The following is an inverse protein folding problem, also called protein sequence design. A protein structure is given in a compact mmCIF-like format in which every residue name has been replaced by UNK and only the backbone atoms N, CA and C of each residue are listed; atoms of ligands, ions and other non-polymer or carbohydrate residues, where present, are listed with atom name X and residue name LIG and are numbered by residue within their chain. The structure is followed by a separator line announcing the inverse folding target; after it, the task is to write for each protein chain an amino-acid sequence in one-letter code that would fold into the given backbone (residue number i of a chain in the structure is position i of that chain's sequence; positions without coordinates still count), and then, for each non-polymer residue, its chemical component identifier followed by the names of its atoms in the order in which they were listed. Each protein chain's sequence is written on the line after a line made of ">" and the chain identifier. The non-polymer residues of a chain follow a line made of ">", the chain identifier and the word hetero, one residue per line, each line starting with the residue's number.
data_IF_028838389728
#
_entry.id   IF_028838389728
#
_cell.length_a   1.000
_cell.length_b   1.000
_cell.length_c   1.000
_cell.angle_alpha   90.00
_cell.angle_beta   90.00
_cell.angle_gamma   90.00
#
_symmetry.space_group_name_H-M   'P 1'
#
loop_
_entity.id
_entity.type
_entity.pdbx_description
1 polymer ?
#
# COMPACT_ATOMS: atom_id res chain seq x y z
N UNK A 1 -41.82 -43.59 -15.25
CA UNK A 1 -42.15 -43.30 -13.80
C UNK A 1 -41.20 -41.92 -13.78
N UNK A 2 -41.57 -40.91 -13.57
CA UNK A 2 -40.44 -40.05 -13.26
C UNK A 2 -40.18 -39.58 -11.54
N UNK A 3 -39.04 -39.40 -11.61
CA UNK A 3 -38.48 -38.41 -10.38
C UNK A 3 -36.97 -37.72 -10.54
N UNK A 4 -37.91 -35.95 -10.45
CA UNK A 4 -37.05 -35.15 -10.57
C UNK A 4 -36.03 -34.46 -9.40
N UNK A 5 -35.16 -34.41 -9.11
CA UNK A 5 -34.67 -34.17 -7.92
C UNK A 5 -34.29 -32.76 -8.09
N UNK A 6 -34.88 -31.84 -8.68
CA UNK A 6 -33.92 -29.93 -8.42
C UNK A 6 -33.49 -30.06 -6.72
N UNK A 7 -32.00 -29.88 -6.78
CA UNK A 7 -31.67 -29.32 -5.73
C UNK A 7 -30.51 -27.83 -6.17
N UNK A 8 -31.48 -26.82 -5.96
CA UNK A 8 -31.31 -25.69 -5.86
C UNK A 8 -31.06 -25.34 -5.08
N UNK A 9 -29.35 -25.46 -5.13
CA UNK A 9 -28.60 -24.83 -4.15
C UNK A 9 -28.49 -23.61 -4.38
N UNK A 10 -28.99 -22.39 -3.77
CA UNK A 10 -28.69 -21.05 -4.02
C UNK A 10 -27.67 -20.60 -2.69
N UNK A 11 -26.51 -20.82 -3.83
CA UNK A 11 -25.51 -20.19 -3.58
C UNK A 11 -25.35 -18.95 -3.39
N UNK A 12 -25.50 -18.65 -2.13
CA UNK A 12 -25.77 -16.63 -1.69
C UNK A 12 -24.10 -16.50 -2.22
N UNK A 13 -23.89 -16.09 -3.21
CA UNK A 13 -23.17 -15.15 -3.51
C UNK A 13 -22.92 -13.60 -2.19
N UNK A 14 -21.97 -14.01 -1.02
CA UNK A 14 -21.55 -12.72 -0.54
C UNK A 14 -20.61 -12.25 -1.61
N UNK A 15 -21.03 -10.89 -2.10
CA UNK A 15 -20.19 -10.07 -2.91
C UNK A 15 -19.00 -9.56 -2.24
N UNK A 16 -18.00 -9.93 -1.78
CA UNK A 16 -16.71 -9.83 -1.18
C UNK A 16 -17.06 -7.99 -2.17
N UNK A 17 -16.75 -7.32 -0.80
CA UNK A 17 -16.67 -5.97 -1.75
C UNK A 17 -15.14 -5.83 -2.37
N UNK A 18 -14.75 -5.55 -3.52
CA UNK A 18 -13.46 -5.08 -3.68
C UNK A 18 -12.73 -3.92 -2.36
N UNK A 19 -11.30 -4.37 -3.04
CA UNK A 19 -9.94 -3.32 -2.17
C UNK A 19 -10.54 -2.61 -2.59
N UNK A 20 -10.57 -1.90 -3.56
CA UNK A 20 -10.39 -0.95 -4.45
C UNK A 20 -11.85 -0.12 -4.15
N UNK A 21 -13.41 -0.54 -4.05
CA UNK A 21 -14.47 -0.14 -4.04
C UNK A 21 -14.40 0.27 -2.39
N UNK A 22 -14.21 -0.35 -1.28
CA UNK A 22 -13.78 -0.10 -0.26
C UNK A 22 -13.22 0.96 -0.07
N UNK A 23 -11.85 0.81 -0.20
CA UNK A 23 -10.87 2.17 0.03
C UNK A 23 -11.66 3.72 -0.36
N UNK A 24 -12.13 3.88 -1.88
CA UNK A 24 -12.93 4.85 -2.20
C UNK A 24 -14.32 5.11 -1.64
N UNK A 25 -14.74 4.00 -1.32
CA UNK A 25 -15.78 4.71 -0.23
C UNK A 25 -15.55 4.98 0.96
N UNK A 26 -14.56 4.76 1.66
CA UNK A 26 -13.89 5.37 2.67
C UNK A 26 -13.39 7.10 2.50
N UNK A 27 -12.36 7.02 1.83
CA UNK A 27 -12.49 8.27 1.00
C UNK A 27 -13.53 9.46 0.99
N UNK A 28 -14.27 8.84 0.43
CA UNK A 28 -15.42 9.61 -0.07
C UNK A 28 -16.58 10.09 1.07
N UNK A 29 -15.83 8.97 2.28
CA UNK A 29 -16.83 9.67 4.03
C UNK A 29 -16.12 10.20 4.80
N UNK A 30 -14.53 10.47 3.97
CA UNK A 30 -13.29 11.31 5.11
C UNK A 30 -13.14 10.15 5.94
N UNK A 31 -13.21 9.09 5.91
CA UNK A 31 -12.49 8.04 6.42
C UNK A 31 -10.86 7.68 6.73
N UNK A 32 -10.31 8.07 7.39
CA UNK A 32 -8.45 7.64 7.24
C UNK A 32 -8.52 6.18 7.23
N UNK A 33 -7.30 5.48 6.92
CA UNK A 33 -7.23 4.42 6.65
C UNK A 33 -6.12 4.25 7.01
N UNK A 34 -5.42 2.76 7.91
CA UNK A 34 -4.30 2.55 7.74
C UNK A 34 -3.47 1.62 7.40
N UNK A 35 -2.73 1.25 6.88
CA UNK A 35 -1.69 0.25 6.26
C UNK A 35 -0.49 0.07 6.77
N UNK A 36 -0.55 -1.54 7.44
CA UNK A 36 0.78 -1.74 7.98
C UNK A 36 1.63 -2.93 6.83
N UNK A 37 2.99 -2.59 6.79
CA UNK A 37 3.68 -2.61 5.90
C UNK A 37 4.94 -4.00 6.37
N UNK A 38 5.09 -4.91 5.86
CA UNK A 38 5.37 -6.25 6.49
C UNK A 38 6.46 -6.69 5.34
N UNK A 39 7.62 -6.38 5.69
CA UNK A 39 8.91 -7.10 4.75
C UNK A 39 9.22 -8.23 4.86
N UNK A 40 8.66 -9.31 4.24
CA UNK A 40 8.97 -10.68 4.22
C UNK A 40 10.17 -11.34 4.70
N UNK A 41 11.32 -10.94 4.25
CA UNK A 41 12.86 -10.97 4.43
C UNK A 41 12.95 -10.70 6.25
N UNK A 42 12.31 -9.74 6.46
CA UNK A 42 12.69 -9.59 8.02
C UNK A 42 11.59 -9.84 9.29
N UNK A 43 10.25 -10.20 8.80
CA UNK A 43 9.61 -10.16 9.60
C UNK A 43 9.08 -11.63 10.13
N UNK A 44 9.62 -12.27 11.15
CA UNK A 44 9.51 -13.49 11.93
C UNK A 44 7.69 -13.76 12.17
N UNK A 45 7.68 -14.92 11.96
CA UNK A 45 6.35 -15.17 12.79
C UNK A 45 5.41 -14.82 14.13
N UNK A 46 6.89 -14.76 15.13
CA UNK A 46 6.62 -14.09 16.23
C UNK A 46 6.14 -13.08 16.36
N UNK A 47 7.15 -11.79 15.34
CA UNK A 47 6.60 -10.16 15.20
C UNK A 47 5.12 -10.32 14.27
N UNK A 48 4.92 -11.08 13.51
CA UNK A 48 3.66 -11.16 12.82
C UNK A 48 2.20 -11.41 13.93
N UNK A 49 2.36 -12.59 14.84
CA UNK A 49 1.84 -13.02 16.09
C UNK A 49 1.27 -11.76 16.57
N UNK A 50 2.92 -11.10 17.28
CA UNK A 50 2.56 -9.95 18.35
C UNK A 50 2.17 -8.83 17.61
N UNK A 51 1.71 -8.72 16.14
CA UNK A 51 1.54 -7.14 15.76
C UNK A 51 0.12 -7.56 15.34
N UNK A 52 -0.86 -8.71 14.86
CA UNK A 52 -1.99 -9.00 15.13
C UNK A 52 -2.44 -9.36 15.95
N UNK A 53 -1.91 -9.66 17.40
CA UNK A 53 -2.63 -10.07 18.27
C UNK A 53 -2.60 -8.67 18.95
N UNK A 54 -2.24 -7.39 18.46
CA UNK A 54 -2.23 -6.15 19.43
C UNK A 54 -3.58 -5.91 19.24
N UNK A 55 -4.17 -5.09 20.79
CA UNK A 55 -5.33 -4.98 20.64
C UNK A 55 -5.75 -3.61 19.99
N UNK A 56 -5.19 -2.85 19.47
CA UNK A 56 -5.43 -2.02 18.64
C UNK A 56 -5.50 -2.30 17.00
N UNK A 57 -5.24 -3.44 16.35
CA UNK A 57 -5.18 -4.25 15.49
C UNK A 57 -6.42 -4.19 14.81
N UNK A 58 -7.57 -4.44 15.13
CA UNK A 58 -8.96 -4.61 14.79
C UNK A 58 -8.72 -3.05 13.79
N UNK A 59 -8.49 -1.64 14.15
CA UNK A 59 -8.44 -0.59 13.42
C UNK A 59 -7.41 -0.31 12.25
N UNK A 60 -6.66 -1.30 12.28
CA UNK A 60 -6.10 -1.59 11.08
C UNK A 60 -7.03 -2.15 9.39
N UNK A 61 -6.81 -1.21 8.66
CA UNK A 61 -7.90 -1.81 7.20
C UNK A 61 -6.61 -2.84 6.39
N UNK A 62 -5.56 -2.59 5.82
CA UNK A 62 -5.25 -3.14 5.05
C UNK A 62 -3.99 -4.11 5.53
N UNK A 63 -3.09 -4.84 4.93
CA UNK A 63 -1.88 -5.51 5.44
C UNK A 63 -1.51 -5.35 4.07
N UNK A 64 0.07 -4.71 3.83
CA UNK A 64 0.89 -4.61 2.57
C UNK A 64 1.76 -6.07 3.24
N UNK A 65 2.35 -6.64 1.94
CA UNK A 65 3.39 -7.35 2.15
C UNK A 65 4.52 -7.17 0.99
N UNK A 66 5.74 -6.97 1.38
CA UNK A 66 6.64 -6.58 0.20
C UNK A 66 7.61 -5.59 0.07
N UNK A 67 8.48 -5.74 -0.28
CA UNK A 67 9.53 -4.71 -0.38
C UNK A 67 10.60 -4.29 -1.69
N UNK A 68 10.91 -3.44 -1.25
CA UNK A 68 12.11 -2.89 -2.62
C UNK A 68 13.22 -3.94 -3.24
N UNK A 69 13.36 -4.78 -2.66
CA UNK A 69 13.65 -5.68 -2.95
C UNK A 69 13.73 -7.27 -1.31
N UNK A 70 13.55 -8.61 -2.38
CA UNK A 70 13.14 -9.25 -1.86
C UNK A 70 14.03 -10.53 -2.21
N UNK A 71 15.02 -11.05 -1.50
CA UNK A 71 16.34 -11.93 -1.30
C UNK A 71 15.34 -13.07 -1.55
N UNK A 72 15.29 -13.64 0.16
CA UNK A 72 14.80 -15.16 0.68
C UNK A 72 13.65 -15.85 0.47
N UNK A 73 12.87 -15.27 -0.78
CA UNK A 73 11.91 -15.88 -1.38
C UNK A 73 10.97 -16.25 -0.26
N UNK A 74 10.61 -15.56 0.57
CA UNK A 74 9.76 -16.10 1.87
C UNK A 74 8.57 -15.67 2.01
N UNK A 75 8.09 -15.01 0.94
CA UNK A 75 6.99 -13.90 0.55
C UNK A 75 5.81 -15.09 0.79
N UNK A 76 5.33 -16.12 0.04
CA UNK A 76 4.89 -17.40 -0.04
C UNK A 76 4.18 -17.31 1.65
N UNK A 77 5.37 -17.97 2.24
CA UNK A 77 4.90 -17.72 3.75
C UNK A 77 4.58 -16.89 4.78
N UNK A 78 5.37 -15.99 4.49
CA UNK A 78 4.50 -14.81 5.26
C UNK A 78 3.34 -14.47 4.99
N UNK A 79 2.99 -13.98 3.89
CA UNK A 79 1.17 -14.27 3.25
C UNK A 79 0.33 -15.17 3.94
N UNK A 80 0.73 -16.13 3.96
CA UNK A 80 0.30 -17.49 4.14
C UNK A 80 -0.05 -17.63 5.81
N UNK A 81 0.84 -17.33 6.72
CA UNK A 81 1.04 -16.87 8.37
C UNK A 81 0.19 -16.09 8.56
N UNK A 82 -0.23 -14.64 7.97
CA UNK A 82 -0.61 -13.80 7.86
C UNK A 82 -2.59 -13.80 7.61
N UNK A 83 -2.60 -14.45 6.46
CA UNK A 83 -3.80 -15.26 6.47
C UNK A 83 -4.74 -16.16 7.04
N UNK A 84 -3.71 -16.85 7.63
CA UNK A 84 -4.25 -18.04 8.78
C UNK A 84 -4.79 -17.44 10.08
N UNK A 85 -4.69 -16.07 10.35
CA UNK A 85 -4.82 -15.45 11.75
C UNK A 85 -5.50 -13.65 11.71
N UNK A 86 -5.60 -13.57 10.49
CA UNK A 86 -6.73 -12.02 10.64
C UNK A 86 -7.66 -12.42 8.86
N UNK A 87 -8.38 -11.47 8.95
CA UNK A 87 -9.65 -11.40 7.85
C UNK A 87 -9.21 -10.32 6.62
N UNK A 88 -8.32 -9.79 7.46
CA UNK A 88 -7.88 -8.40 6.60
C UNK A 88 -7.05 -8.67 5.45
N UNK A 89 -8.02 -7.88 4.76
CA UNK A 89 -7.13 -7.81 3.06
C UNK A 89 -5.81 -8.04 2.90
N UNK A 90 -5.30 -8.60 2.27
CA UNK A 90 -3.83 -8.79 2.21
C UNK A 90 -3.18 -8.33 0.86
N UNK A 91 -2.32 -7.11 0.52
CA UNK A 91 -2.09 -6.71 -0.85
C UNK A 91 -0.59 -6.44 -0.61
N UNK A 92 -0.26 -6.83 -2.20
CA UNK A 92 1.29 -6.92 -2.30
C UNK A 92 1.95 -5.67 -3.11
N UNK A 93 2.65 -5.20 -1.92
CA UNK A 93 3.65 -3.71 -2.04
C UNK A 93 5.03 -4.58 -3.02
N UNK A 94 5.11 -4.72 -4.20
CA UNK A 94 5.82 -5.21 -5.21
C UNK A 94 6.63 -4.29 -5.69
N UNK A 95 8.09 -4.87 -5.47
CA UNK A 95 9.50 -4.33 -6.21
C UNK A 95 9.67 -5.21 -7.15
N UNK A 96 9.28 -6.14 -7.50
CA UNK A 96 9.60 -7.08 -8.73
C UNK A 96 8.27 -7.70 -9.32
N UNK A 97 8.05 -8.22 -10.64
CA UNK A 97 7.23 -9.43 -10.73
C UNK A 97 6.85 -10.85 -10.34
N UNK A 98 8.48 -11.13 -10.02
CA UNK A 98 8.43 -12.17 -9.24
C UNK A 98 8.28 -12.36 -7.88
N UNK A 99 7.50 -11.09 -6.97
CA UNK A 99 6.68 -11.05 -5.98
C UNK A 99 5.50 -11.29 -6.18
N UNK A 100 5.27 -11.47 -7.05
CA UNK A 100 3.31 -11.61 -7.46
C UNK A 100 3.14 -13.16 -6.66
N UNK A 101 2.14 -13.20 -6.05
CA UNK A 101 1.29 -14.01 -5.23
C UNK A 101 0.47 -14.49 -5.14
N UNK A 102 -0.35 -15.45 -5.28
CA UNK A 102 -1.72 -15.90 -5.58
C UNK A 102 -2.61 -16.13 -4.31
N UNK A 103 -1.82 -16.37 -3.15
CA UNK A 103 -2.33 -16.35 -1.59
C UNK A 103 -2.52 -14.88 -0.80
N UNK A 104 -2.11 -13.62 -1.47
CA UNK A 104 -2.95 -12.15 -1.35
C UNK A 104 -4.46 -11.59 -2.16
N UNK A 105 -4.97 -11.07 -1.41
CA UNK A 105 -6.08 -10.74 -1.95
C UNK A 105 -6.16 -9.31 -3.13
N UNK A 106 -4.62 -9.08 -3.00
CA UNK A 106 -4.51 -7.96 -3.98
C UNK A 106 -3.13 -8.03 -4.24
N UNK A 107 -2.66 -6.78 -5.32
CA UNK A 107 -1.32 -6.35 -5.97
C UNK A 107 -1.64 -4.55 -6.03
N UNK A 108 -0.78 -3.80 -5.85
CA UNK A 108 -0.48 -2.69 -5.91
C UNK A 108 0.26 -2.67 -7.09
N UNK A 109 -0.58 -2.53 -8.43
CA UNK A 109 0.94 -2.33 -9.50
C UNK A 109 0.98 -0.55 -9.74
N UNK A 110 2.18 -1.25 -9.60
CA UNK A 110 3.07 0.37 -9.35
C UNK A 110 3.74 0.92 -10.38
N UNK A 111 3.14 1.84 -10.98
CA UNK A 111 4.10 2.72 -11.99
C UNK A 111 4.90 3.64 -11.64
N UNK A 112 5.98 3.70 -11.47
CA UNK A 112 6.94 4.52 -11.12
C UNK A 112 6.92 5.93 -11.48
N UNK A 113 5.66 6.93 -11.77
CA UNK A 113 5.41 7.91 -12.60
C UNK A 113 6.57 9.05 -12.45
N UNK A 114 6.82 8.91 -11.20
CA UNK A 114 8.51 10.34 -10.86
C UNK A 114 9.29 9.79 -11.57
N UNK A 115 9.83 8.33 -11.79
CA UNK A 115 10.98 8.09 -12.80
C UNK A 115 10.77 8.58 -14.02
N UNK A 116 12.14 8.30 -14.94
CA UNK A 116 12.07 8.32 -16.21
C UNK A 116 12.31 6.91 -16.83
N UNK A 117 12.50 5.84 -16.26
CA UNK A 117 12.82 4.87 -16.29
C UNK A 117 11.73 3.76 -17.10
N UNK A 118 11.73 3.81 -18.41
CA UNK A 118 10.45 2.75 -19.12
C UNK A 118 10.17 1.68 -18.51
N UNK A 119 11.13 0.91 -18.10
CA UNK A 119 11.12 -0.38 -17.36
C UNK A 119 10.16 -0.54 -15.69
N UNK A 120 10.04 0.46 -15.56
CA UNK A 120 8.82 0.82 -13.82
C UNK A 120 8.27 1.71 -14.58
N UNK A 121 8.16 2.43 -15.93
CA UNK A 121 6.95 2.98 -16.03
C UNK A 121 6.19 1.93 -16.76
N UNK A 122 6.41 1.07 -17.54
CA UNK A 122 5.64 -0.55 -18.09
C UNK A 122 6.40 -1.53 -18.37
N UNK A 123 7.51 -1.45 -18.46
CA UNK A 123 8.45 -2.86 -18.99
C UNK A 123 7.90 -3.91 -17.94
N UNK A 124 7.69 -4.12 -16.82
CA UNK A 124 7.49 -4.67 -15.57
C UNK A 124 5.96 -5.19 -15.81
N UNK A 125 5.45 -3.89 -15.99
CA UNK A 125 3.64 -4.45 -16.44
C UNK A 125 3.36 -5.55 -17.33
N UNK A 126 4.29 -5.33 -18.70
CA UNK A 126 4.67 -6.27 -19.59
C UNK A 126 4.70 -7.51 -19.55
N UNK A 127 5.62 -7.63 -18.62
CA UNK A 127 6.58 -9.44 -18.23
C UNK A 127 5.39 -9.73 -17.13
N UNK A 128 4.79 -9.02 -16.14
CA UNK A 128 3.99 -9.29 -15.58
C UNK A 128 2.48 -9.71 -16.20
N UNK A 129 1.89 -9.37 -16.68
CA UNK A 129 0.62 -9.09 -17.63
C UNK A 129 0.07 -10.42 -17.54
N UNK A 130 0.29 -11.30 -18.03
CA UNK A 130 -0.65 -12.77 -17.98
C UNK A 130 -0.34 -13.56 -16.72
N UNK A 131 0.69 -13.41 -15.74
CA UNK A 131 0.19 -14.01 -14.71
C UNK A 131 -0.54 -13.17 -13.42
N UNK A 132 -0.40 -11.89 -13.91
CA UNK A 132 -1.59 -11.10 -13.20
C UNK A 132 -2.63 -11.68 -13.57
N UNK A 133 -3.07 -11.65 -14.83
CA UNK A 133 -4.30 -12.19 -15.24
C UNK A 133 -4.90 -13.79 -14.62
N UNK A 134 -4.26 -14.62 -14.57
CA UNK A 134 -4.20 -15.37 -13.97
C UNK A 134 -3.83 -16.04 -12.37
N UNK A 135 -3.96 -15.16 -11.63
CA UNK A 135 -3.73 -14.78 -10.33
C UNK A 135 -5.19 -14.54 -9.30
N UNK A 136 -6.35 -13.73 -10.12
CA UNK A 136 -7.01 -13.60 -8.90
C UNK A 136 -6.79 -12.98 -8.29
N UNK A 137 -5.76 -11.92 -8.32
CA UNK A 137 -5.44 -10.61 -7.49
C UNK A 137 -6.57 -10.12 -7.78
N UNK A 138 -7.19 -8.78 -6.86
CA UNK A 138 -7.09 -7.56 -7.54
C UNK A 138 -6.34 -6.80 -7.27
N UNK A 139 -6.06 -6.03 -9.25
CA UNK A 139 -5.63 -5.09 -9.49
C UNK A 139 -5.68 -3.72 -8.80
N UNK A 140 -4.59 -3.33 -8.20
CA UNK A 140 -4.86 -1.92 -7.84
C UNK A 140 -3.95 -0.95 -8.65
N UNK A 141 -4.68 -0.62 -9.91
CA UNK A 141 -3.40 0.02 -10.54
C UNK A 141 -3.35 1.96 -10.03
N UNK A 142 -1.56 1.97 -9.44
CA UNK A 142 -0.94 3.13 -8.46
C UNK A 142 -0.03 3.57 -9.37
N UNK A 143 -0.20 4.71 -9.67
CA UNK A 143 0.94 6.11 -9.77
C UNK A 143 1.49 6.27 -8.32
N UNK A 144 2.65 5.60 -8.27
CA UNK A 144 3.91 5.67 -7.35
C UNK A 144 4.72 6.66 -7.73
N UNK A 145 4.98 7.56 -6.67
CA UNK A 145 5.75 8.88 -6.57
C UNK A 145 6.60 8.99 -5.59
N UNK A 146 8.05 9.09 -5.76
CA UNK A 146 9.39 9.01 -4.76
C UNK A 146 9.74 10.07 -4.41
N UNK A 147 9.58 10.17 -3.11
CA UNK A 147 9.76 12.00 -2.21
C UNK A 147 11.38 11.62 -1.93
N UNK A 148 12.04 12.84 -2.19
CA UNK A 148 13.07 12.89 -1.07
C UNK A 148 12.76 12.45 0.68
N UNK A 149 13.65 11.34 1.24
CA UNK A 149 13.32 11.27 2.36
C UNK A 149 14.36 11.68 3.20
N UNK A 150 15.33 12.65 2.73
CA UNK A 150 16.37 13.45 3.38
C UNK A 150 17.61 11.97 3.47
N UNK A 151 17.86 11.20 2.77
CA UNK A 151 18.53 10.24 2.37
C UNK A 151 18.17 8.97 1.91
N UNK A 152 18.93 8.69 0.76
CA UNK A 152 19.09 7.31 -0.41
C UNK A 152 18.53 6.47 0.63
N UNK A 153 17.45 6.04 0.37
CA UNK A 153 16.71 4.78 0.36
C UNK A 153 16.53 3.62 -0.64
N UNK A 154 16.63 2.60 -0.59
CA UNK A 154 16.75 1.53 -0.69
C UNK A 154 16.21 1.17 -1.88
N UNK A 155 14.69 1.93 -2.84
CA UNK A 155 13.86 1.98 -3.37
C UNK A 155 14.50 3.37 -4.39
N UNK A 156 15.07 4.01 -3.78
CA UNK A 156 15.84 5.02 -5.08
C UNK A 156 16.91 4.77 -5.50
N UNK A 157 17.96 3.80 -5.06
CA UNK A 157 18.82 2.89 -5.06
C UNK A 157 18.73 1.77 -6.48
N UNK A 158 17.48 0.83 -6.16
CA UNK A 158 17.27 -0.21 -7.16
C UNK A 158 16.24 0.40 -8.39
N UNK A 159 15.66 1.35 -8.15
CA UNK A 159 15.14 2.20 -8.91
C UNK A 159 15.92 2.82 -9.99
N UNK A 160 17.11 3.09 -9.79
CA UNK A 160 18.01 4.42 -10.54
C UNK A 160 17.00 6.10 -10.67
N UNK A 161 16.59 6.10 -9.66
CA UNK A 161 15.43 7.18 -9.34
C UNK A 161 15.84 8.44 -8.61
N UNK A 162 16.27 9.04 -9.21
CA UNK A 162 15.81 10.98 -8.36
C UNK A 162 14.76 10.97 -7.78
N UNK A 163 14.44 11.43 -6.29
CA UNK A 163 12.91 11.44 -5.79
C UNK A 163 13.20 12.98 -6.12
N UNK A 164 11.53 13.32 -5.86
CA UNK A 164 10.92 14.45 -5.84
C UNK A 164 11.72 15.40 -4.48
N UNK A 165 12.23 16.74 -5.23
CA UNK A 165 12.45 17.22 -3.77
C UNK A 165 11.47 18.23 -2.82
N UNK A 166 11.55 17.66 -1.59
CA UNK A 166 10.49 18.06 -0.80
C UNK A 166 9.91 19.47 -1.05
N UNK A 167 10.64 20.64 -1.37
CA UNK A 167 10.57 22.01 -1.75
C UNK A 167 10.01 22.06 -3.20
N UNK A 168 9.83 21.15 -3.93
CA UNK A 168 9.06 21.15 -4.93
C UNK A 168 7.95 20.70 -5.06
N UNK A 169 6.46 20.96 -4.37
CA UNK A 169 5.45 20.36 -4.07
C UNK A 169 4.80 20.34 -5.85
N UNK A 170 4.75 21.66 -6.74
CA UNK A 170 4.43 21.95 -7.58
C UNK A 170 4.88 20.52 -8.91
N UNK A 171 5.81 20.25 -8.79
CA UNK A 171 6.48 18.71 -9.70
C UNK A 171 5.90 17.65 -8.63
N UNK A 172 5.81 17.15 -7.41
CA UNK A 172 4.52 16.60 -7.05
C UNK A 172 3.14 16.47 -7.67
N UNK A 173 2.69 17.29 -7.57
CA UNK A 173 1.19 17.71 -7.80
C UNK A 173 1.04 17.32 -8.96
N UNK A 174 1.58 17.94 -10.21
CA UNK A 174 1.74 17.74 -11.85
C UNK A 174 1.71 15.87 -12.04
N UNK A 175 2.75 15.66 -11.41
CA UNK A 175 3.57 14.32 -11.53
C UNK A 175 1.96 13.39 -11.18
N UNK A 176 1.28 13.46 -10.06
CA UNK A 176 0.17 12.71 -9.72
C UNK A 176 -0.75 12.92 -10.72
N UNK A 177 -0.98 14.33 -10.86
CA UNK A 177 -2.19 14.54 -11.55
C UNK A 177 -2.22 14.01 -12.96
N UNK A 178 -0.78 13.75 -13.79
CA UNK A 178 -0.73 13.18 -14.95
C UNK A 178 -0.87 11.41 -14.64
N UNK A 179 -0.48 11.26 -13.46
CA UNK A 179 -0.89 9.92 -13.18
C UNK A 179 -2.74 9.31 -12.99
N UNK A 180 -3.44 9.98 -12.44
CA UNK A 180 -4.51 10.34 -12.68
C UNK A 180 -5.21 10.60 -13.73
N UNK A 181 -4.48 10.88 -14.80
CA UNK A 181 -5.02 11.25 -16.34
C UNK A 181 -4.21 9.96 -17.27
N UNK A 182 -3.71 9.08 -17.04
CA UNK A 182 -3.12 7.35 -17.52
C UNK A 182 -4.45 6.99 -16.94
N UNK A 183 -5.07 6.99 -15.62
CA UNK A 183 -5.95 5.97 -15.44
C UNK A 183 -5.54 5.46 -14.34
N UNK A 184 -4.67 5.61 -13.60
CA UNK A 184 -4.05 5.01 -12.26
C UNK A 184 -5.12 5.39 -11.09
N UNK A 185 -5.95 4.42 -10.13
CA UNK A 185 -6.82 4.64 -9.36
C UNK A 185 -6.41 4.74 -8.20
N UNK A 186 -5.16 5.14 -7.69
CA UNK A 186 -4.77 5.27 -6.35
C UNK A 186 -3.37 6.12 -6.76
N UNK A 187 -2.82 7.05 -5.85
CA UNK A 187 -1.49 7.82 -5.94
C UNK A 187 -1.15 7.44 -4.84
N UNK A 188 0.30 7.13 -4.82
CA UNK A 188 1.09 6.62 -3.66
C UNK A 188 2.42 7.53 -3.60
N UNK A 189 2.19 8.48 -2.88
CA UNK A 189 3.64 9.57 -1.98
C UNK A 189 4.29 8.93 -0.94
N UNK A 190 5.78 7.96 -1.59
CA UNK A 190 6.36 7.34 -0.94
C UNK A 190 7.91 8.19 -0.14
N UNK A 191 8.15 8.51 0.88
CA UNK A 191 9.75 8.52 1.39
C UNK A 191 10.74 7.32 1.03
N UNK A 192 10.47 6.27 1.03
CA UNK A 192 11.21 4.93 1.53
C UNK A 192 11.02 4.66 2.57
N UNK A 193 11.69 3.21 2.56
CA UNK A 193 12.07 2.68 3.72
C UNK A 193 13.28 3.04 4.40
N UNK A 194 13.03 3.02 5.76
CA UNK A 194 14.12 3.99 6.69
C UNK A 194 14.48 5.63 6.55
N UNK A 195 13.32 6.48 5.69
CA UNK A 195 13.46 7.84 5.81
C UNK A 195 13.66 8.30 6.62
N UNK A 196 14.42 9.83 6.60
CA UNK A 196 14.27 10.31 7.81
C UNK A 196 13.64 11.26 8.65
N UNK A 197 12.88 11.71 6.74
CA UNK A 197 11.55 12.56 6.78
C UNK A 197 10.24 11.76 6.15
N UNK A 198 9.37 12.51 6.82
CA UNK A 198 8.21 11.90 5.89
C UNK A 198 7.48 13.07 4.73
N UNK A 199 6.72 12.59 3.65
CA UNK A 199 6.40 13.48 2.98
C UNK A 199 5.70 14.82 3.79
N UNK A 200 6.21 15.82 3.34
CA UNK A 200 5.80 17.37 3.92
C UNK A 200 4.24 17.46 3.72
N UNK A 201 4.10 18.31 5.15
CA UNK A 201 2.16 18.82 5.04
C UNK A 201 1.96 19.58 3.19
N UNK A 202 2.90 19.99 3.16
CA UNK A 202 2.76 21.46 1.75
C UNK A 202 2.61 20.33 0.45
N UNK A 203 3.47 18.92 0.60
CA UNK A 203 3.82 18.98 -0.58
C UNK A 203 2.13 18.11 -1.01
N UNK A 204 1.57 17.43 0.23
CA UNK A 204 0.67 16.34 0.18
C UNK A 204 -0.49 17.04 0.13
N UNK A 205 -0.77 18.26 0.64
CA UNK A 205 -1.56 19.44 0.32
C UNK A 205 -2.06 19.56 -0.94
N UNK A 206 -0.76 20.18 -1.63
CA UNK A 206 -0.38 20.33 -3.13
C UNK A 206 -1.33 19.35 -4.39
N UNK A 207 -0.62 17.71 -3.67
CA UNK A 207 -1.01 16.86 -4.57
C UNK A 207 -2.23 16.48 -4.13
N UNK A 208 -2.82 16.27 -2.85
CA UNK A 208 -4.29 16.12 -2.53
C UNK A 208 -5.39 17.35 -3.72
N UNK A 209 -5.08 18.27 -3.78
CA UNK A 209 -6.04 19.19 -4.59
C UNK A 209 -5.80 18.98 -6.08
N UNK A 210 -4.90 18.69 -6.54
CA UNK A 210 -5.03 18.34 -8.00
C UNK A 210 -5.81 16.82 -8.20
N UNK A 211 -5.91 15.46 -7.29
CA UNK A 211 -5.85 14.45 -7.73
C UNK A 211 -7.42 14.51 -7.13
N UNK A 212 -8.48 13.43 -7.41
CA UNK A 212 -10.05 13.25 -6.89
C UNK A 212 -10.14 11.33 -6.50
N UNK A 213 -8.69 10.47 -6.38
CA UNK A 213 -8.46 9.53 -6.50
C UNK A 213 -7.61 9.20 -4.94
N UNK A 214 -7.82 8.43 -4.34
CA UNK A 214 -7.45 7.89 -2.63
C UNK A 214 -6.09 8.20 -2.92
N UNK A 215 -5.57 8.89 -1.79
CA UNK A 215 -3.83 9.22 -1.39
C UNK A 215 -3.50 8.30 -0.34
N UNK A 216 -2.53 7.70 -0.83
CA UNK A 216 -1.16 7.09 0.37
C UNK A 216 -0.36 7.53 0.34
N UNK A 217 0.34 7.56 1.63
CA UNK A 217 1.76 8.02 1.92
C UNK A 217 2.18 7.15 2.84
N UNK A 218 3.71 6.98 2.68
CA UNK A 218 4.25 6.27 3.73
C UNK A 218 5.78 6.66 3.31
N UNK A 219 6.48 6.07 4.35
CA UNK A 219 7.92 5.99 4.43
C UNK A 219 8.07 7.52 5.56
N UNK A 220 9.16 7.13 6.76
CA UNK A 220 9.55 8.51 7.44
C UNK A 220 8.46 8.89 8.79
N UNK A 221 7.20 8.20 8.78
CA UNK A 221 6.68 8.57 9.74
C UNK A 221 6.61 7.39 11.18
N UNK A 222 7.03 7.84 11.98
CA UNK A 222 7.49 7.87 13.07
C UNK A 222 6.81 7.76 14.86
N UNK A 223 6.17 9.27 14.60
CA UNK A 223 5.38 9.73 16.09
C UNK A 223 3.72 9.33 15.33
N UNK A 224 2.99 9.89 16.39
CA UNK A 224 1.33 10.09 16.29
C UNK A 224 1.57 11.40 15.41
N UNK A 225 2.69 12.45 16.22
CA UNK A 225 2.45 13.44 15.12
C UNK A 225 2.76 13.54 13.66
N UNK A 226 3.53 12.87 13.24
CA UNK A 226 3.78 12.75 12.50
C UNK A 226 2.39 12.39 11.39
N UNK A 227 1.79 11.05 11.84
CA UNK A 227 0.73 10.82 11.63
C UNK A 227 -0.47 11.70 11.26
N UNK A 228 -0.42 11.83 12.43
CA UNK A 228 -1.65 13.05 12.27
C UNK A 228 -1.76 14.34 11.38
N UNK A 229 -0.18 14.98 11.20
CA UNK A 229 0.35 15.79 10.15
C UNK A 229 0.08 15.26 8.69
N UNK A 230 0.27 13.88 8.54
CA UNK A 230 0.26 13.34 7.44
C UNK A 230 -1.14 13.43 6.88
N UNK A 231 -2.37 12.53 8.00
CA UNK A 231 -3.86 12.85 7.92
C UNK A 231 -4.40 14.00 7.57
N UNK A 232 -3.87 14.92 8.40
CA UNK A 232 -4.65 16.24 8.58
C UNK A 232 -4.22 17.06 7.03
N UNK A 233 -2.80 16.95 6.50
CA UNK A 233 -2.56 17.23 5.32
C UNK A 233 -3.20 16.31 4.09
N UNK A 234 -3.94 15.64 3.91
CA UNK A 234 -5.50 15.08 3.10
C UNK A 234 -4.51 13.67 2.93
N UNK A 235 -3.74 13.00 2.93
CA UNK A 235 -3.81 11.77 2.89
C UNK A 235 -5.05 10.80 3.78
N UNK A 236 -5.19 9.71 3.02
CA UNK A 236 -6.90 8.66 2.31
C UNK A 236 -5.62 7.88 3.25
N UNK A 237 -5.22 7.39 3.20
CA UNK A 237 -4.07 6.08 4.05
C UNK A 237 -2.76 6.51 4.27
N UNK A 238 -2.65 6.41 5.27
CA UNK A 238 -0.88 6.05 5.92
C UNK A 238 -0.48 4.24 6.02
N UNK A 239 0.18 4.32 5.77
CA UNK A 239 1.24 3.27 5.19
C UNK A 239 2.86 3.28 6.26
N UNK A 240 3.22 2.36 7.41
CA UNK A 240 4.00 2.06 8.31
C UNK A 240 4.51 1.04 8.20
N UNK A 241 5.81 0.65 8.01
CA UNK A 241 6.57 -0.88 8.39
C UNK A 241 7.69 -1.02 9.42
N UNK A 242 9.11 -0.44 8.59
CA UNK A 242 10.11 -0.86 9.63
C UNK A 242 9.90 -0.32 11.05
N UNK A 243 8.89 1.20 11.29
CA UNK A 243 9.16 1.57 12.79
C UNK A 243 8.24 0.77 13.73
N UNK A 244 7.06 -0.07 12.92
CA UNK A 244 5.99 -1.10 13.29
C UNK A 244 6.86 -2.50 14.26
N UNK A 245 7.63 -3.01 13.22
CA UNK A 245 8.65 -4.35 13.14
C UNK A 245 9.76 -4.13 14.49
N UNK A 246 10.23 -2.99 15.01
CA UNK A 246 11.10 -2.42 16.11
C UNK A 246 10.22 -2.06 17.31
N UNK A 247 9.05 -1.38 16.93
CA UNK A 247 8.10 -0.72 17.96
C UNK A 247 6.49 -1.34 17.86
N UNK A 248 5.81 -2.23 18.22
CA UNK A 248 4.80 -2.12 17.39
C UNK A 248 3.98 -1.57 18.29
N UNK A 249 3.82 -1.26 19.91
CA UNK A 249 2.95 -0.32 20.29
C UNK A 249 2.55 0.96 19.40
N UNK A 250 3.69 1.35 19.01
CA UNK A 250 3.38 2.74 17.67
C UNK A 250 1.91 2.36 17.10
N UNK A 251 1.34 1.26 17.25
CA UNK A 251 0.50 0.64 16.67
C UNK A 251 -0.89 1.56 17.12
N UNK A 252 -0.73 1.83 18.55
CA UNK A 252 -1.65 2.63 19.50
C UNK A 252 -1.63 4.13 19.25
N UNK A 253 -0.77 4.38 18.73
CA UNK A 253 -0.33 6.19 18.19
C UNK A 253 -0.65 6.28 16.76
N UNK A 254 -0.71 5.47 16.06
CA UNK A 254 -1.26 5.74 14.80
C UNK A 254 -2.63 5.38 14.31
N UNK A 255 -3.43 4.45 15.62
CA UNK A 255 -5.01 4.53 15.47
C UNK A 255 -5.21 5.84 16.38
N UNK A 256 -4.69 6.50 16.87
CA UNK A 256 -4.88 7.56 18.37
C UNK A 256 -4.73 8.81 16.72
N UNK A 257 -3.42 8.80 16.15
CA UNK A 257 -3.55 9.49 15.27
C UNK A 257 -5.07 9.45 13.89
N UNK A 258 -5.13 8.46 13.61
CA UNK A 258 -6.41 8.43 12.91
C UNK A 258 -7.72 9.10 13.33
N UNK A 259 -8.18 9.05 14.51
CA UNK A 259 -8.98 9.72 15.18
C UNK A 259 -9.16 11.22 15.33
N UNK A 260 -7.99 11.46 15.24
CA UNK A 260 -7.56 12.91 15.73
C UNK A 260 -7.28 14.22 14.33
N UNK A 261 -7.80 13.05 13.33
CA UNK A 261 -7.65 13.91 12.12
C UNK A 261 -8.82 13.91 11.32
#
# INVERSE_FOLDING_TARGET
>A
MKTDVDHNTSFRNHKTISILEDISSNQNKNKKMISILIDPDKASEKQIDALIGHPDFTNVDFIFVGGSLVTDGNMNNCIRIIKKRTKKPVVIFPGSPNQINKHADGILLLSLISGRNSDLLIGRHVESSHKLKNSNLEILSTGYVLLDGGRTTTVSYISNTTPIPQDKPGIAAATALAGCQLGHKLIYLDCGSCANNHASEKLIQSVKKEINVPLIVGGGIKTQFDAEKVFKAGADIVVVGNHLEKNPYFLSELVAAKYNS
#
